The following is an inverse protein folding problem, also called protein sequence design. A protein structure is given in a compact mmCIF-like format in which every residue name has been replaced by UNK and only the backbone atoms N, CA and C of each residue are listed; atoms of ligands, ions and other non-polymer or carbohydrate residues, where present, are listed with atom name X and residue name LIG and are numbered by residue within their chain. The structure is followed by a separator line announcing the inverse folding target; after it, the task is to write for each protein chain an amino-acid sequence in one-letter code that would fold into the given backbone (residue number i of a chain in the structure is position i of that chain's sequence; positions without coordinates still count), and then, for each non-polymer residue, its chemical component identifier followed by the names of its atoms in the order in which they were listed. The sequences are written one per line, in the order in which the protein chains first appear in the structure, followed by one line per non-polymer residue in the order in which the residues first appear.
data_IF_280979974398
#
_entry.id   IF_280979974398
#
_cell.length_a   1.000
_cell.length_b   1.000
_cell.length_c   1.000
_cell.angle_alpha   90.00
_cell.angle_beta   90.00
_cell.angle_gamma   90.00
#
_symmetry.space_group_name_H-M   'P 1'
#
loop_
_entity.id
_entity.type
_entity.pdbx_description
1 polymer ?
#
# COMPACT_ATOMS: atom_id res chain seq x y z
N UNK A 1 7.48 9.15 -14.27
CA UNK A 1 8.42 9.23 -13.88
C UNK A 1 8.32 8.27 -12.02
N UNK A 2 7.83 9.04 -11.39
CA UNK A 2 8.22 8.39 -10.37
C UNK A 2 7.24 7.42 -9.86
N UNK A 3 6.29 7.25 -10.40
CA UNK A 3 5.62 5.97 -9.83
C UNK A 3 5.74 4.84 -10.56
N UNK A 4 6.36 5.14 -12.00
CA UNK A 4 6.50 3.89 -12.38
C UNK A 4 7.95 3.03 -11.89
N UNK A 5 8.84 4.28 -11.05
CA UNK A 5 10.05 3.23 -10.27
C UNK A 5 9.68 2.40 -8.90
N UNK A 6 8.39 2.34 -8.35
CA UNK A 6 7.51 2.14 -7.46
C UNK A 6 7.25 1.10 -8.49
N UNK A 7 6.57 0.89 -9.10
CA UNK A 7 5.77 -0.53 -9.96
C UNK A 7 6.94 -1.14 -10.32
N UNK A 8 8.12 -1.09 -10.70
CA UNK A 8 9.14 -1.54 -11.71
C UNK A 8 9.54 -2.29 -10.51
N UNK A 9 10.00 -1.75 -9.08
CA UNK A 9 10.71 -2.51 -8.14
C UNK A 9 9.86 -3.51 -6.91
N UNK A 10 8.07 -3.04 -7.62
CA UNK A 10 7.15 -3.67 -7.23
C UNK A 10 7.37 -5.14 -7.95
N UNK A 11 7.27 -5.11 -9.71
CA UNK A 11 7.07 -6.52 -10.25
C UNK A 11 8.99 -7.02 -9.56
N UNK A 12 10.02 -6.29 -9.90
CA UNK A 12 11.14 -7.10 -9.07
C UNK A 12 10.81 -7.77 -7.85
N UNK A 13 9.78 -7.31 -6.94
CA UNK A 13 9.23 -8.25 -5.57
C UNK A 13 8.75 -9.60 -6.05
N UNK A 14 7.91 -9.31 -6.90
CA UNK A 14 7.24 -10.81 -7.38
C UNK A 14 8.09 -11.71 -7.92
N UNK A 15 8.91 -11.61 -8.42
CA UNK A 15 10.29 -12.33 -8.63
C UNK A 15 11.12 -12.81 -7.67
N UNK A 16 11.68 -12.06 -6.64
CA UNK A 16 12.60 -12.19 -5.85
C UNK A 16 11.10 -13.18 -4.74
N UNK A 17 10.22 -12.96 -4.54
CA UNK A 17 9.33 -13.56 -4.03
C UNK A 17 9.65 -15.24 -4.71
N UNK A 18 9.12 -15.34 -5.51
CA UNK A 18 9.42 -16.99 -6.60
C UNK A 18 11.04 -17.49 -6.83
N UNK A 19 12.15 -16.85 -6.18
CA UNK A 19 13.22 -17.09 -6.79
C UNK A 19 14.36 -17.44 -5.34
N UNK A 20 13.34 -16.69 -4.27
CA UNK A 20 14.41 -16.90 -2.87
C UNK A 20 15.13 -15.51 -2.65
N UNK A 21 15.15 -14.68 -3.62
CA UNK A 21 16.09 -13.41 -3.46
C UNK A 21 15.20 -12.17 -2.36
N UNK A 22 15.91 -11.30 -2.06
CA UNK A 22 15.26 -10.44 -0.97
C UNK A 22 15.47 -9.09 -1.85
N UNK A 23 14.20 -8.55 -2.21
CA UNK A 23 14.03 -7.14 -2.95
C UNK A 23 14.72 -6.24 -2.64
N UNK A 24 14.81 -5.81 -1.19
CA UNK A 24 15.42 -5.10 -0.49
C UNK A 24 17.07 -4.91 -1.15
N UNK A 25 17.93 -5.95 -0.97
CA UNK A 25 18.76 -6.15 -1.32
C UNK A 25 19.27 -5.76 -2.73
N UNK A 26 18.40 -6.34 -3.76
CA UNK A 26 18.39 -5.63 -5.09
C UNK A 26 17.83 -4.04 -5.25
N UNK A 27 17.32 -4.13 -4.60
CA UNK A 27 17.16 -2.35 -4.62
C UNK A 27 18.43 -1.62 -4.56
N UNK A 28 18.85 -1.75 -3.04
CA UNK A 28 20.04 -1.33 -2.74
C UNK A 28 21.27 -1.27 -3.92
N UNK A 29 21.49 -2.98 -4.28
CA UNK A 29 22.22 -2.84 -5.57
C UNK A 29 22.45 -2.01 -6.98
N UNK A 30 20.84 -2.12 -6.58
CA UNK A 30 20.30 -0.92 -8.20
C UNK A 30 20.71 0.00 -7.65
N UNK A 31 20.16 1.03 -6.78
CA UNK A 31 20.23 2.32 -6.09
C UNK A 31 21.91 2.98 -5.93
N UNK A 32 22.88 2.00 -5.76
CA UNK A 32 24.10 2.32 -5.84
C UNK A 32 24.29 3.13 -7.28
N UNK A 33 24.26 2.98 -8.28
CA UNK A 33 24.25 3.43 -9.41
C UNK A 33 23.77 5.09 -9.82
N UNK A 34 24.63 5.79 -9.37
CA UNK A 34 24.02 7.38 -9.65
C UNK A 34 23.39 7.93 -10.72
N UNK A 35 23.20 6.90 -11.67
CA UNK A 35 22.42 7.04 -12.88
C UNK A 35 20.92 7.12 -12.74
N UNK A 36 20.81 6.05 -11.46
CA UNK A 36 19.33 5.37 -11.43
C UNK A 36 19.18 5.71 -9.82
N UNK A 37 19.40 6.01 -8.86
CA UNK A 37 19.43 6.81 -7.66
C UNK A 37 18.94 5.80 -6.71
N UNK A 38 18.91 5.83 -5.38
CA UNK A 38 18.19 5.20 -4.33
C UNK A 38 16.44 5.61 -3.51
N UNK A 39 16.32 6.55 -4.23
CA UNK A 39 14.77 7.17 -4.40
C UNK A 39 13.70 6.08 -4.84
N UNK A 40 12.69 6.17 -4.44
CA UNK A 40 11.67 5.42 -4.93
C UNK A 40 11.83 4.05 -5.19
N UNK A 41 12.65 3.59 -4.55
CA UNK A 41 13.00 2.03 -5.14
C UNK A 41 12.48 0.94 -3.49
N UNK A 42 11.57 1.47 -2.84
CA UNK A 42 10.98 0.67 -2.02
C UNK A 42 9.70 0.05 -2.30
N UNK A 43 9.81 -1.46 -2.47
CA UNK A 43 8.85 -2.10 -2.50
C UNK A 43 7.56 -2.07 -1.18
N UNK A 44 6.35 -2.40 -2.14
CA UNK A 44 5.50 -2.79 -1.05
C UNK A 44 4.37 -2.99 -1.81
N UNK A 45 2.96 -3.18 -0.75
CA UNK A 45 1.82 -3.42 -1.40
C UNK A 45 1.20 -2.93 -2.59
N UNK A 46 1.73 -1.26 -2.74
CA UNK A 46 1.55 -0.56 -4.07
C UNK A 46 1.31 0.77 -3.86
N UNK A 47 1.69 1.84 -4.49
CA UNK A 47 1.49 3.04 -4.68
C UNK A 47 -0.16 3.75 -4.31
N UNK A 48 -0.53 4.52 -3.50
CA UNK A 48 -1.93 5.56 -3.37
C UNK A 48 -1.36 7.13 -3.79
N UNK A 49 -2.50 7.65 -3.48
CA UNK A 49 -3.04 9.08 -3.24
C UNK A 49 -2.97 9.46 -4.33
N UNK A 50 -3.74 10.65 -4.36
CA UNK A 50 -4.22 11.23 -5.70
C UNK A 50 -4.01 11.66 -6.82
N UNK A 51 -2.18 11.78 -6.67
CA UNK A 51 -1.58 12.15 -7.65
C UNK A 51 -1.25 10.90 -8.86
N UNK A 52 -1.06 9.91 -8.20
CA UNK A 52 0.26 8.93 -9.40
C UNK A 52 -0.96 8.08 -10.30
N UNK A 53 -1.91 7.66 -9.67
CA UNK A 53 -3.01 6.61 -10.64
C UNK A 53 -3.74 7.80 -11.64
N UNK A 54 -3.79 8.97 -11.14
CA UNK A 54 -4.61 9.66 -11.84
C UNK A 54 -3.51 10.64 -12.96
N UNK A 55 -2.47 11.21 -12.64
CA UNK A 55 -1.51 11.88 -13.18
C UNK A 55 -0.84 10.57 -14.38
N UNK A 56 -1.10 9.39 -14.35
CA UNK A 56 -0.57 8.42 -15.23
C UNK A 56 -1.63 8.24 -16.12
N UNK A 57 -2.96 8.34 -15.50
CA UNK A 57 -4.31 7.88 -16.67
C UNK A 57 -4.46 8.89 -17.39
N UNK A 58 -4.30 10.60 -16.69
CA UNK A 58 -4.10 11.34 -17.72
C UNK A 58 -2.96 11.56 -18.85
N UNK A 59 -1.83 11.02 -18.63
CA UNK A 59 -0.83 10.46 -19.51
C UNK A 59 -1.39 9.95 -21.10
N UNK A 60 -1.39 8.71 -20.13
CA UNK A 60 -2.44 7.89 -21.27
C UNK A 60 -3.53 7.80 -21.87
N UNK A 61 -4.06 9.03 -21.56
CA UNK A 61 -5.47 9.52 -22.21
C UNK A 61 -4.57 10.35 -23.17
N UNK A 62 -3.96 11.25 -22.57
CA UNK A 62 -3.18 12.11 -23.64
C UNK A 62 -2.25 11.89 -24.44
N UNK A 63 -2.07 10.49 -24.71
CA UNK A 63 -1.10 9.99 -25.71
C UNK A 63 -1.56 9.22 -26.72
N UNK A 64 -2.84 8.12 -26.33
CA UNK A 64 -4.40 8.08 -27.20
C UNK A 64 -4.36 8.88 -27.92
N UNK A 65 -5.08 10.12 -27.26
CA UNK A 65 -5.50 11.32 -28.46
C UNK A 65 -4.49 11.73 -29.20
N UNK A 66 -3.83 11.74 -28.93
CA UNK A 66 -2.40 12.31 -29.75
C UNK A 66 -2.04 11.02 -30.86
N UNK A 67 -2.59 10.10 -31.14
CA UNK A 67 -2.33 8.58 -31.86
C UNK A 67 -0.89 8.36 -31.60
N UNK A 68 -0.25 8.45 -30.56
CA UNK A 68 0.11 7.26 -29.94
C UNK A 68 -0.20 6.16 -28.54
N UNK A 69 -0.55 5.13 -29.59
CA UNK A 69 -0.99 4.31 -28.52
C UNK A 69 -0.17 3.43 -27.92
N UNK A 70 1.16 3.14 -28.47
CA UNK A 70 2.35 2.22 -28.47
C UNK A 70 2.91 3.16 -26.70
N UNK A 71 2.86 3.98 -26.82
CA UNK A 71 3.42 5.49 -25.48
C UNK A 71 2.42 5.16 -24.54
N UNK A 72 1.06 4.66 -25.06
CA UNK A 72 -0.21 4.76 -23.88
C UNK A 72 -0.27 3.12 -23.16
N UNK A 73 0.26 2.26 -23.72
CA UNK A 73 0.01 0.94 -23.29
C UNK A 73 1.36 0.86 -22.33
N UNK A 74 2.82 1.61 -22.89
CA UNK A 74 3.48 1.54 -22.08
C UNK A 74 3.46 2.47 -20.07
N UNK A 75 3.00 3.20 -20.56
CA UNK A 75 2.30 4.40 -19.05
C UNK A 75 1.33 3.55 -18.47
N UNK A 76 0.39 2.79 -19.16
CA UNK A 76 -0.89 1.82 -18.94
C UNK A 76 -0.09 0.42 -17.98
N UNK A 77 0.74 0.77 -18.31
CA UNK A 77 1.28 -0.65 -17.43
C UNK A 77 2.07 -0.47 -16.06
N UNK A 78 2.18 1.10 -15.88
CA UNK A 78 2.52 1.27 -14.48
C UNK A 78 1.25 1.37 -13.67
N UNK A 79 0.25 1.56 -13.66
CA UNK A 79 -0.89 1.30 -13.31
C UNK A 79 -1.13 -0.34 -12.57
N UNK A 80 -1.49 -0.72 -14.13
CA UNK A 80 -1.87 -2.54 -14.00
C UNK A 80 -0.31 -3.11 -13.59
N UNK A 81 0.50 -2.91 -12.96
CA UNK A 81 1.54 -3.22 -12.27
C UNK A 81 1.24 -3.22 -10.77
N UNK A 82 0.65 -1.55 -10.36
CA UNK A 82 0.08 -1.28 -9.45
C UNK A 82 -0.92 -2.13 -8.84
N UNK A 83 -2.15 -2.53 -9.42
CA UNK A 83 -3.01 -2.76 -9.18
C UNK A 83 -3.12 -4.48 -9.55
N UNK A 84 -1.95 -5.83 -10.24
CA UNK A 84 -1.48 -6.38 -9.71
C UNK A 84 -0.76 -7.01 -8.16
N UNK A 85 0.07 -5.86 -7.86
CA UNK A 85 0.70 -5.89 -6.37
C UNK A 85 -0.27 -6.16 -5.63
N UNK A 86 -0.87 -5.00 -4.98
CA UNK A 86 -2.03 -5.32 -4.38
C UNK A 86 -2.90 -6.52 -4.30
N UNK A 87 -3.32 -6.69 -5.29
CA UNK A 87 -4.47 -8.38 -5.80
C UNK A 87 -3.43 -9.24 -5.27
N UNK A 88 -2.32 -9.24 -5.44
CA UNK A 88 -1.29 -10.28 -5.40
C UNK A 88 -1.52 -10.46 -3.92
N UNK A 89 -0.49 -9.48 -3.24
CA UNK A 89 -0.47 -9.53 -1.55
C UNK A 89 -1.98 -9.58 -0.77
N UNK A 90 -3.04 -8.97 -1.17
CA UNK A 90 -4.69 -9.49 -0.78
C UNK A 90 -4.79 -10.60 -0.77
N UNK A 91 -4.71 -11.59 -1.79
CA UNK A 91 -4.49 -13.10 -2.26
C UNK A 91 -3.86 -13.80 -1.57
N UNK A 92 -2.67 -13.59 -1.10
CA UNK A 92 -1.53 -14.36 -0.79
C UNK A 92 -2.06 -14.27 0.86
N UNK A 93 -2.55 -13.01 1.44
CA UNK A 93 -3.56 -12.92 3.04
C UNK A 93 -4.56 -14.26 3.06
N UNK A 94 -5.09 -14.55 2.37
CA UNK A 94 -6.47 -14.69 1.84
C UNK A 94 -5.30 -16.58 1.84
N UNK A 95 -4.38 -16.74 0.89
CA UNK A 95 -4.00 -17.86 1.04
C UNK A 95 -2.98 -18.76 2.15
N UNK A 96 -2.58 -17.86 2.75
CA UNK A 96 -1.84 -17.99 4.31
C UNK A 96 -2.73 -18.09 5.22
N UNK A 97 -4.24 -18.06 4.72
CA UNK A 97 -5.63 -18.34 6.16
C UNK A 97 -6.04 -19.17 5.25
N UNK A 98 -5.58 -20.04 4.36
CA UNK A 98 -5.99 -21.61 4.33
C UNK A 98 -7.50 -21.21 3.27
N UNK A 99 -7.17 -20.25 2.39
CA UNK A 99 -7.76 -19.63 1.73
C UNK A 99 -9.98 -19.39 1.67
N UNK A 100 -9.88 -19.51 3.11
CA UNK A 100 -11.14 -18.94 3.75
C UNK A 100 -11.31 -18.03 4.67
N UNK A 101 -11.34 -17.03 5.02
CA UNK A 101 -11.75 -15.99 6.21
C UNK A 101 -12.84 -16.52 7.14
N UNK A 102 -13.72 -17.03 6.65
CA UNK A 102 -14.92 -17.45 7.40
C UNK A 102 -14.46 -17.64 8.95
N UNK A 103 -15.38 -17.17 10.11
CA UNK A 103 -14.85 -17.34 11.41
C UNK A 103 -13.52 -16.64 11.74
N UNK A 104 -12.39 -16.02 10.51
CA UNK A 104 -11.40 -15.18 11.34
C UNK A 104 -11.39 -13.99 11.45
N UNK A 105 -11.07 -13.38 12.28
CA UNK A 105 -10.65 -12.35 12.21
C UNK A 105 -9.17 -11.44 11.83
N UNK A 106 -9.15 -10.55 10.82
CA UNK A 106 -8.15 -10.35 10.43
C UNK A 106 -8.24 -8.52 10.60
N UNK A 107 -6.47 -8.24 10.55
CA UNK A 107 -6.79 -7.05 11.23
C UNK A 107 -5.70 -6.42 10.68
N UNK A 108 -6.06 -4.85 9.64
CA UNK A 108 -5.24 -3.80 9.03
C UNK A 108 -4.47 -2.99 10.04
N UNK A 109 -3.68 -2.56 9.91
CA UNK A 109 -3.00 -1.53 10.34
C UNK A 109 -2.79 -0.35 9.41
N UNK A 110 -2.72 0.26 9.30
CA UNK A 110 -2.81 1.67 8.52
C UNK A 110 -4.33 1.55 7.30
N UNK A 111 -4.51 2.09 7.55
CA UNK A 111 -5.50 3.20 6.68
C UNK A 111 -5.24 4.32 5.08
N UNK A 112 -4.61 5.08 5.91
CA UNK A 112 -4.21 6.55 4.77
C UNK A 112 -2.87 5.55 3.89
N UNK A 113 -2.88 6.27 2.96
CA UNK A 113 -2.14 5.68 2.11
C UNK A 113 -0.76 5.88 2.14
N UNK A 114 -0.41 6.96 2.96
CA UNK A 114 1.32 6.45 3.32
C UNK A 114 1.40 7.02 4.71
N UNK A 115 2.28 7.36 5.43
CA UNK A 115 2.68 7.81 7.04
C UNK A 115 2.35 9.02 6.90
N UNK A 116 2.35 9.33 8.77
CA UNK A 116 1.88 11.08 8.76
C UNK A 116 1.14 12.14 7.85
N UNK A 117 -0.01 11.19 7.29
CA UNK A 117 -1.25 11.86 6.39
C UNK A 117 -2.31 11.24 7.26
N UNK A 118 -3.55 11.82 7.04
CA UNK A 118 -4.68 11.25 7.08
C UNK A 118 -5.46 11.08 5.53
N UNK A 119 -4.78 11.73 4.64
CA UNK A 119 -5.45 11.12 3.30
C UNK A 119 -5.40 9.84 2.42
N UNK A 120 -6.51 9.53 2.45
CA UNK A 120 -7.25 7.53 1.87
C UNK A 120 -7.59 7.71 0.89
N UNK A 121 -7.50 8.58 -0.37
CA UNK A 121 -7.67 8.45 -1.43
C UNK A 121 -6.51 7.19 -2.13
N UNK A 122 -7.44 6.54 -3.19
CA UNK A 122 -6.42 5.86 -3.45
C UNK A 122 -5.54 4.51 -3.05
N UNK A 123 -6.17 4.75 -1.23
CA UNK A 123 -5.33 4.02 -0.58
C UNK A 123 -5.24 2.56 -1.08
N UNK A 124 -4.06 1.65 -0.44
CA UNK A 124 -4.19 0.35 -0.87
C UNK A 124 -5.38 -0.65 0.21
N UNK A 125 -5.22 -0.18 1.45
CA UNK A 125 -5.87 -0.70 2.25
C UNK A 125 -7.54 -0.48 2.36
N UNK A 126 -8.12 0.60 1.36
CA UNK A 126 -9.00 0.34 0.76
C UNK A 126 -9.90 -0.89 0.12
N UNK A 127 -9.18 -0.93 -1.24
CA UNK A 127 -9.08 -1.92 -1.91
C UNK A 127 -8.90 -3.45 -1.42
N UNK A 128 -7.92 -3.33 -0.37
CA UNK A 128 -8.06 -4.59 0.55
C UNK A 128 -8.67 -4.71 1.34
N UNK A 129 -9.73 -4.12 1.85
CA UNK A 129 -10.94 -4.36 3.05
C UNK A 129 -12.43 -4.56 2.17
N UNK A 130 -12.07 -4.34 0.83
CA UNK A 130 -13.00 -4.64 -0.17
C UNK A 130 -12.91 -6.29 -0.32
N UNK A 131 -11.59 -6.56 -0.86
CA UNK A 131 -11.17 -8.29 -1.14
C UNK A 131 -11.43 -9.43 -0.35
N UNK A 132 -11.43 -8.81 1.14
CA UNK A 132 -11.16 -9.14 2.45
C UNK A 132 -12.90 -9.86 2.37
N UNK A 133 -13.49 -8.47 2.05
CA UNK A 133 -14.81 -8.67 2.51
C UNK A 133 -15.27 -9.72 1.71
N UNK A 134 -15.38 -9.84 0.49
CA UNK A 134 -16.28 -10.74 -0.26
C UNK A 134 -15.81 -12.69 0.28
N UNK A 135 -14.68 -12.83 1.04
CA UNK A 135 -14.58 -14.27 1.73
C UNK A 135 -15.13 -13.87 2.77
N UNK A 136 -15.90 -13.16 3.10
CA UNK A 136 -16.82 -12.93 4.55
C UNK A 136 -16.35 -13.41 5.78
N UNK A 137 -15.18 -12.67 6.23
CA UNK A 137 -14.33 -12.81 7.59
C UNK A 137 -15.11 -12.67 8.60
N UNK A 138 -15.17 -13.12 9.88
CA UNK A 138 -15.60 -12.65 10.95
C UNK A 138 -15.47 -11.51 11.41
N UNK A 139 -14.61 -10.77 10.75
CA UNK A 139 -14.02 -9.45 11.08
C UNK A 139 -12.60 -9.15 10.57
N UNK A 140 -12.96 -7.68 9.93
CA UNK A 140 -11.63 -6.89 9.35
C UNK A 140 -11.70 -5.70 10.49
N UNK A 141 -11.07 -6.02 11.24
CA UNK A 141 -10.38 -4.96 12.13
C UNK A 141 -9.33 -3.64 11.79
N UNK A 142 -9.60 -2.80 11.78
CA UNK A 142 -9.29 -1.59 11.39
C UNK A 142 -8.23 -0.44 12.33
N UNK A 143 -6.93 -0.43 12.34
CA UNK A 143 -6.43 0.62 12.87
C UNK A 143 -5.52 1.53 11.70
N UNK A 144 -5.65 3.08 12.37
CA UNK A 144 -4.78 3.83 11.81
C UNK A 144 -4.65 4.92 12.62
N UNK A 145 -3.32 5.28 13.22
CA UNK A 145 -3.02 6.59 13.92
C UNK A 145 -3.49 7.82 13.27
N UNK A 146 -3.61 8.43 12.18
CA UNK A 146 -4.20 9.04 11.61
C UNK A 146 -5.47 9.39 11.22
N UNK A 147 -6.23 8.90 10.64
CA UNK A 147 -7.26 8.67 10.49
C UNK A 147 -8.08 8.67 11.66
N UNK A 148 -9.58 9.64 11.46
CA UNK A 148 -10.51 9.84 12.32
C UNK A 148 -11.21 8.07 12.02
N UNK A 149 -11.63 7.52 12.73
CA UNK A 149 -12.22 6.24 12.97
C UNK A 149 -13.82 6.18 12.37
N UNK A 150 -14.57 7.37 12.81
CA UNK A 150 -15.84 7.48 11.96
C UNK A 150 -15.64 8.32 10.39
N UNK A 151 -14.25 8.97 9.92
CA UNK A 151 -14.25 8.95 8.51
C UNK A 151 -13.91 7.60 8.13
N UNK A 152 -13.30 6.65 8.50
CA UNK A 152 -12.95 5.47 8.25
C UNK A 152 -14.22 4.30 7.31
N UNK A 153 -15.50 4.84 8.47
CA UNK A 153 -16.58 3.66 8.72
C UNK A 153 -17.08 4.41 7.24
N UNK A 154 -17.45 5.86 7.68
CA UNK A 154 -17.79 6.34 6.27
C UNK A 154 -17.49 6.15 5.14
N UNK A 155 -16.56 6.53 4.85
CA UNK A 155 -15.56 6.03 3.36
C UNK A 155 -15.80 4.65 2.97
N UNK A 156 -15.88 3.73 3.78
CA UNK A 156 -15.84 2.67 3.65
C UNK A 156 -17.21 2.10 3.18
N UNK A 157 -18.17 2.90 3.68
CA UNK A 157 -19.60 2.88 3.34
C UNK A 157 -20.24 3.79 2.76
N UNK A 158 -19.57 4.43 2.02
CA UNK A 158 -19.71 5.19 0.54
C UNK A 158 -19.08 3.82 -1.12
N UNK A 159 -18.26 3.24 -0.32
CA UNK A 159 -17.62 2.21 -1.03
C UNK A 159 -18.38 0.83 -1.36
N UNK A 160 -18.80 0.51 -0.07
CA UNK A 160 -19.44 -0.95 -0.65
C UNK A 160 -21.24 -0.59 -0.28
N UNK A 161 -21.72 0.58 -0.50
CA UNK A 161 -22.81 0.22 0.08
C UNK A 161 -23.69 0.17 1.25
N UNK A 162 -24.80 0.75 1.71
CA UNK A 162 -25.57 -0.64 2.75
C UNK A 162 -25.59 -2.03 2.69
N UNK A 163 -24.87 -2.41 2.59
CA UNK A 163 -24.43 -4.50 2.68
C UNK A 163 -24.55 -4.80 4.20
N UNK A 164 -25.18 -5.37 4.51
CA UNK A 164 -25.36 -6.45 5.89
C UNK A 164 -23.54 -6.93 6.23
N UNK A 165 -22.98 -7.01 5.54
CA UNK A 165 -21.45 -7.51 5.95
C UNK A 165 -20.43 -6.26 5.86
N UNK A 166 -21.32 -5.06 6.27
CA UNK A 166 -20.74 -3.65 7.16
C UNK A 166 -20.61 -4.01 7.99
N UNK A 167 -21.28 -4.99 8.72
CA UNK A 167 -21.27 -5.07 10.59
C UNK A 167 -19.61 -5.89 10.88
N UNK A 168 -19.48 -6.79 10.01
CA UNK A 168 -18.13 -7.42 10.11
C UNK A 168 -16.68 -6.43 9.72
N UNK A 169 -16.97 -5.19 9.44
CA UNK A 169 -15.61 -4.11 9.71
C UNK A 169 -15.86 -3.44 10.97
N UNK A 170 -15.04 -3.23 11.95
CA UNK A 170 -14.44 -2.14 13.15
C UNK A 170 -13.60 -1.80 13.09
N UNK A 171 -13.83 -0.53 13.46
CA UNK A 171 -12.62 0.67 13.23
C UNK A 171 -12.50 0.79 14.86
N UNK A 172 -10.90 0.59 15.35
CA UNK A 172 -10.98 0.32 16.76
C UNK A 172 -9.82 1.80 16.91
N UNK A 173 -9.91 2.19 18.71
CA UNK A 173 -9.25 3.95 18.90
C UNK A 173 -7.72 3.58 19.11
N UNK A 174 -7.21 1.78 19.57
CA UNK A 174 -5.73 1.48 19.20
C UNK A 174 -5.26 -0.10 18.77
N UNK A 175 -4.65 -0.02 18.30
CA UNK A 175 -3.37 -1.04 17.75
C UNK A 175 -4.09 -2.24 18.08
N UNK A 176 -3.66 -2.27 19.52
CA UNK A 176 -3.74 -3.60 20.74
C UNK A 176 -5.52 -3.85 20.46
N UNK A 177 -6.04 -2.95 20.97
CA UNK A 177 -7.59 -3.88 20.28
C UNK A 177 -8.38 -4.49 19.30
N UNK A 178 -7.26 -3.58 18.45
CA UNK A 178 -7.75 -4.04 16.86
C UNK A 178 -6.92 -5.20 16.74
N UNK A 179 -5.82 -5.55 17.36
CA UNK A 179 -5.01 -6.85 17.27
C UNK A 179 -5.90 -8.30 17.88
N UNK A 180 -6.67 -8.13 19.19
CA UNK A 180 -6.93 -8.92 20.14
C UNK A 180 -7.78 -9.94 19.29
N UNK A 181 -7.12 -11.29 20.02
CA UNK A 181 -7.73 -12.53 18.84
C UNK A 181 -7.66 -12.13 17.74
N UNK A 182 -6.99 -11.60 16.82
CA UNK A 182 -6.68 -11.82 15.50
C UNK A 182 -6.31 -12.65 14.68
N UNK A 183 -6.49 -13.24 14.25
CA UNK A 183 -5.72 -14.74 12.84
C UNK A 183 -4.41 -14.00 12.16
N UNK A 184 -4.27 -12.74 11.59
CA UNK A 184 -3.60 -12.27 11.11
C UNK A 184 -3.73 -11.17 11.36
N UNK A 185 -2.36 -10.19 11.36
CA UNK A 185 -2.50 -8.51 11.37
C UNK A 185 -1.49 -8.07 9.97
N UNK A 186 -2.34 -7.23 9.04
CA UNK A 186 -1.60 -7.27 8.16
C UNK A 186 -1.12 -5.67 8.05
N UNK A 187 0.13 -5.08 8.27
CA UNK A 187 0.63 -4.09 7.99
C UNK A 187 0.50 -3.44 7.04
N UNK A 188 -0.27 -2.30 6.37
CA UNK A 188 -0.71 -1.94 5.26
C UNK A 188 -0.09 -0.84 4.99
N UNK A 189 -0.08 0.17 5.97
CA UNK A 189 1.05 1.20 6.01
C UNK A 189 1.60 1.46 7.32
N UNK A 190 3.14 2.27 6.78
CA UNK A 190 4.61 2.42 6.98
C UNK A 190 4.75 3.05 8.21
N UNK A 191 3.38 3.51 9.17
CA UNK A 191 3.67 4.39 9.84
C UNK A 191 4.84 3.77 11.75
N UNK A 192 5.60 4.62 11.61
CA UNK A 192 6.71 4.09 12.93
C UNK A 192 6.17 3.55 13.88
N UNK A 193 5.10 3.85 14.51
CA UNK A 193 4.11 3.36 16.03
C UNK A 193 4.38 1.94 15.72
N UNK A 194 4.52 1.24 14.18
CA UNK A 194 3.90 -0.28 13.99
C UNK A 194 5.35 -0.92 13.79
N UNK A 195 6.62 -0.36 14.09
CA UNK A 195 8.21 -1.12 14.47
C UNK A 195 7.98 -0.97 15.65
N UNK A 196 8.61 -2.34 15.60
CA UNK A 196 9.24 -2.47 17.34
C UNK A 196 10.53 -2.21 17.49
N UNK A 197 11.01 -1.31 16.80
CA UNK A 197 12.29 -0.66 16.81
C UNK A 197 12.34 0.88 16.91
N UNK A 198 12.84 1.79 17.79
CA UNK A 198 12.88 3.04 18.00
C UNK A 198 13.08 3.88 16.00
N UNK A 199 12.70 4.78 15.97
CA UNK A 199 12.55 5.51 14.92
C UNK A 199 14.27 5.49 14.32
N UNK A 200 14.46 5.73 12.98
CA UNK A 200 15.74 6.18 12.96
C UNK A 200 15.92 7.88 13.06
N UNK A 201 17.42 7.91 13.83
CA UNK A 201 17.93 9.35 13.73
C UNK A 201 17.70 10.34 13.18
N UNK A 202 17.10 11.41 13.52
CA UNK A 202 17.29 12.38 12.24
C UNK A 202 18.61 12.63 11.66
N UNK A 203 18.64 13.02 10.23
CA UNK A 203 19.44 12.98 9.44
C UNK A 203 20.35 14.79 10.22
N UNK A 204 22.06 13.94 10.19
CA UNK A 204 22.54 15.33 11.09
C UNK A 204 22.51 16.72 10.04
N UNK A 205 22.24 17.99 10.83
CA UNK A 205 22.34 18.77 10.39
C UNK A 205 23.84 19.09 9.04
N UNK A 206 23.44 19.57 8.06
CA UNK A 206 24.86 19.74 7.50
C UNK A 206 25.94 20.98 8.16
N UNK A 207 27.09 19.98 8.04
CA UNK A 207 28.24 20.48 8.73
C UNK A 207 28.42 21.82 7.76
N UNK A 208 28.10 22.70 9.02
CA UNK A 208 28.27 24.41 8.27
C UNK A 208 29.79 24.35 8.22
N UNK A 209 30.30 24.71 7.18
CA UNK A 209 31.73 24.76 6.95
C UNK A 209 31.97 26.41 7.16
N UNK A 210 33.08 26.82 8.14
CA UNK A 210 33.45 27.81 8.79
C UNK A 210 33.65 29.06 7.59
N UNK A 211 32.94 30.06 7.22
CA UNK A 211 33.00 30.57 6.14
C UNK A 211 34.40 31.10 6.25
N UNK A 212 35.23 31.25 5.28
CA UNK A 212 36.62 32.35 5.23
C UNK A 212 36.95 33.28 4.96
#
# INVERSE_FOLDING_TARGET
MLAQRISSINSISAVCEQTGADVDEVAKAVGVDPRIGNKFLVAGIGFGGSCFKKDVLNLVYLADTMGLPEVGEYWRQVVKMNEYARDRFTNRVIKCLNNTLVGKKVTILGYAFKKNTSDTREAPALEMVKTLLEERPREIAIFDPCCNPLVIKEEIRQLLGDVDELKNIVVYGNAYDACDKSTAVVIATEFDEFRNQPPPSPPSPPLTTPSR
#
